data_IF_329770660022
#
_entry.id   IF_329770660022
#
_cell.length_a   1.000
_cell.length_b   1.000
_cell.length_c   1.000
_cell.angle_alpha   90.00
_cell.angle_beta   90.00
_cell.angle_gamma   90.00
#
_symmetry.space_group_name_H-M   'P 1'
#
loop_
_entity.id
_entity.type
_entity.pdbx_description
1 polymer ?
#
# COMPACT_ATOMS: atom_id res chain seq x y z
N UNK A 1 13.58 -19.10 -9.90
CA UNK A 1 13.01 -18.89 -8.77
C UNK A 1 13.07 -17.64 -8.49
N UNK A 2 12.44 -16.37 -8.66
CA UNK A 2 12.39 -15.24 -8.65
C UNK A 2 12.13 -14.95 -7.00
N UNK A 3 12.48 -14.66 -6.42
CA UNK A 3 12.05 -13.81 -5.43
C UNK A 3 11.35 -13.21 -5.02
N UNK A 4 9.94 -13.73 -4.60
CA UNK A 4 8.83 -12.64 -4.34
C UNK A 4 9.01 -11.85 -3.96
N UNK A 5 8.95 -10.62 -3.89
CA UNK A 5 9.40 -9.29 -3.51
C UNK A 5 7.81 -9.09 -2.33
N UNK A 6 8.79 -9.07 -1.27
CA UNK A 6 7.28 -8.85 -0.37
C UNK A 6 6.37 -8.28 -0.13
N UNK A 7 4.96 -8.00 -0.19
CA UNK A 7 4.08 -7.26 -1.08
C UNK A 7 3.87 -6.47 0.53
N UNK A 8 4.55 -5.43 1.19
CA UNK A 8 4.22 -4.53 2.36
C UNK A 8 2.74 -4.69 2.57
N UNK A 9 1.99 -4.38 2.03
CA UNK A 9 0.45 -4.40 2.06
C UNK A 9 -0.10 -5.36 2.40
N UNK A 10 0.21 -6.77 2.07
CA UNK A 10 -0.21 -8.11 2.27
C UNK A 10 0.69 -8.47 3.72
N UNK A 11 1.44 -7.84 4.06
CA UNK A 11 2.16 -8.32 5.60
C UNK A 11 1.36 -7.56 6.52
N UNK A 12 0.96 -6.34 6.35
CA UNK A 12 0.24 -5.40 6.93
C UNK A 12 -0.99 -5.78 6.96
N UNK A 13 -2.23 -6.05 6.38
CA UNK A 13 -3.22 -7.33 6.29
C UNK A 13 -3.24 -7.97 7.08
N UNK A 14 -2.14 -8.82 6.93
CA UNK A 14 -1.77 -10.49 7.92
C UNK A 14 -1.87 -9.85 9.34
N UNK A 15 -0.82 -8.94 9.69
CA UNK A 15 -0.58 -8.69 11.08
C UNK A 15 -1.88 -7.70 11.40
N UNK A 16 -2.71 -7.32 10.71
CA UNK A 16 -3.63 -6.89 11.05
C UNK A 16 -4.64 -7.78 11.13
N UNK A 17 -4.51 -9.25 11.23
CA UNK A 17 -5.64 -10.14 11.19
C UNK A 17 -6.84 -10.23 10.45
N UNK A 18 -6.11 -9.62 9.11
CA UNK A 18 -7.47 -9.31 8.34
C UNK A 18 -8.06 -10.02 7.32
N UNK A 19 -8.77 -11.13 6.80
CA UNK A 19 -8.85 -10.98 5.66
C UNK A 19 -8.99 -10.00 4.04
N UNK A 20 -8.47 -10.57 2.50
CA UNK A 20 -8.70 -9.72 2.08
C UNK A 20 -9.99 -9.25 1.76
N UNK A 21 -11.08 -9.58 1.86
CA UNK A 21 -12.70 -8.94 2.19
C UNK A 21 -12.91 -7.93 3.00
N UNK A 22 -12.40 -8.67 4.42
CA UNK A 22 -12.62 -7.38 5.41
C UNK A 22 -11.48 -6.07 5.19
N UNK A 23 -10.52 -6.12 4.55
CA UNK A 23 -9.48 -4.88 3.81
C UNK A 23 -10.86 -4.47 2.96
N UNK A 24 -11.06 -4.76 1.82
CA UNK A 24 -11.74 -4.11 0.64
C UNK A 24 -12.97 -3.29 1.31
N UNK A 25 -13.30 -3.58 2.28
CA UNK A 25 -14.82 -3.61 2.66
C UNK A 25 -14.34 -2.20 3.84
N UNK A 26 -13.31 -2.02 4.44
CA UNK A 26 -12.47 -1.10 5.08
C UNK A 26 -12.19 0.06 4.50
N UNK A 27 -11.80 0.11 3.23
CA UNK A 27 -11.24 0.64 1.98
C UNK A 27 -11.77 1.27 0.75
N UNK A 28 -13.76 0.74 0.91
CA UNK A 28 -14.51 1.13 -0.13
C UNK A 28 -13.90 0.43 -1.13
N UNK A 29 -13.21 -0.75 -1.50
CA UNK A 29 -12.88 -1.68 -2.94
C UNK A 29 -13.74 -2.96 -2.61
N UNK A 30 -13.74 -3.55 -4.43
CA UNK A 30 -13.91 -4.82 -4.39
C UNK A 30 -12.80 -5.94 -4.12
N UNK A 31 -13.14 -7.42 -3.37
CA UNK A 31 -11.98 -7.63 -3.02
C UNK A 31 -10.97 -8.49 -4.09
N UNK A 32 -11.75 -8.59 -5.26
CA UNK A 32 -10.26 -8.64 -6.52
C UNK A 32 -9.27 -7.54 -6.79
N UNK A 33 -9.53 -6.09 -6.29
CA UNK A 33 -8.71 -5.00 -6.14
C UNK A 33 -7.87 -5.36 -5.21
N UNK A 34 -8.45 -5.84 -3.71
CA UNK A 34 -7.00 -5.95 -2.76
C UNK A 34 -6.00 -7.29 -3.42
N UNK A 35 -6.64 -8.04 -3.85
CA UNK A 35 -6.31 -9.03 -4.52
C UNK A 35 -4.82 -9.27 -5.53
N UNK A 36 -5.37 -7.70 -6.56
CA UNK A 36 -4.46 -7.64 -7.35
C UNK A 36 -2.97 -6.38 -7.01
N UNK A 37 -3.42 -6.02 -5.89
CA UNK A 37 -2.44 -4.87 -5.31
C UNK A 37 -1.48 -5.97 -4.46
N UNK A 38 -2.06 -6.94 -3.58
CA UNK A 38 -1.29 -7.89 -3.07
C UNK A 38 -0.29 -8.76 -4.34
N UNK A 39 -0.32 -9.27 -5.07
CA UNK A 39 -0.04 -9.65 -6.46
C UNK A 39 0.80 -9.06 -7.58
N UNK A 40 0.71 -7.94 -7.19
CA UNK A 40 1.49 -6.46 -7.96
C UNK A 40 0.39 -6.76 -9.55
N UNK A 41 -0.63 -7.32 -9.62
CA UNK A 41 -1.26 -7.28 -11.35
C UNK A 41 -1.76 -5.70 -10.98
N UNK A 42 -1.79 -5.01 -10.19
CA UNK A 42 -2.59 -3.65 -10.24
C UNK A 42 -1.44 -2.62 -9.38
N UNK A 43 -1.27 -1.39 -9.82
CA UNK A 43 -0.76 -0.40 -8.69
C UNK A 43 -1.94 0.32 -8.18
N UNK A 44 -1.16 0.95 -6.88
CA UNK A 44 -2.11 1.50 -5.88
C UNK A 44 -2.21 2.76 -6.56
N UNK A 45 -3.26 3.38 -6.58
CA UNK A 45 -3.36 4.87 -6.91
C UNK A 45 -3.25 5.68 -5.33
N UNK A 46 -2.82 6.74 -5.76
CA UNK A 46 -2.04 8.09 -4.80
C UNK A 46 -3.41 7.96 -3.38
N UNK A 47 -4.89 7.91 -4.04
CA UNK A 47 -5.99 7.93 -3.30
C UNK A 47 -6.17 6.69 -2.03
N UNK A 48 -5.77 5.69 -2.37
CA UNK A 48 -5.77 4.38 -2.07
C UNK A 48 -4.53 4.63 -1.04
N UNK A 49 -3.36 4.79 -1.76
CA UNK A 49 -2.26 5.09 -1.10
C UNK A 49 -2.47 5.24 0.42
N UNK A 50 -3.12 6.67 0.15
CA UNK A 50 -3.15 7.36 0.98
C UNK A 50 -3.84 6.87 2.35
N UNK A 51 -5.14 6.50 2.30
CA UNK A 51 -6.04 5.70 3.08
C UNK A 51 -5.21 4.45 3.40
N UNK A 52 -4.90 3.68 2.26
CA UNK A 52 -3.98 2.29 3.37
C UNK A 52 -3.26 2.39 4.77
N UNK A 53 -2.36 3.53 3.96
CA UNK A 53 -0.95 4.31 4.64
C UNK A 53 -1.40 4.60 6.66
N UNK A 54 -2.71 5.40 6.32
CA UNK A 54 -3.24 6.23 7.34
C UNK A 54 -4.12 4.94 8.14
N UNK A 55 -4.91 4.04 7.35
CA UNK A 55 -5.42 2.45 7.72
C UNK A 55 -4.04 1.75 8.88
N UNK A 56 -3.26 1.60 7.93
CA UNK A 56 -2.19 1.30 8.57
C UNK A 56 -1.13 1.49 9.47
N UNK A 57 -1.77 2.77 9.94
CA UNK A 57 -0.27 3.73 10.42
C UNK A 57 0.99 3.65 10.32
N UNK A 58 1.30 3.69 8.74
CA UNK A 58 2.52 3.72 8.39
C UNK A 58 2.93 4.80 7.18
N UNK A 59 3.69 5.26 6.58
CA UNK A 59 4.29 5.90 5.52
C UNK A 59 3.69 5.69 4.12
N UNK A 60 3.49 6.28 3.32
CA UNK A 60 3.12 5.69 1.51
C UNK A 60 4.33 5.20 0.93
N UNK A 61 5.39 5.52 1.54
CA UNK A 61 6.65 5.29 1.26
C UNK A 61 6.73 3.68 1.73
N UNK A 62 6.36 3.19 2.89
CA UNK A 62 6.45 2.09 3.58
C UNK A 62 5.76 1.45 2.65
N UNK A 63 4.56 1.68 3.10
CA UNK A 63 3.60 0.67 2.10
C UNK A 63 3.73 -0.04 1.01
N UNK A 64 4.32 1.28 0.23
CA UNK A 64 4.79 0.84 -1.36
C UNK A 64 5.82 -0.02 -1.48
N UNK A 65 6.62 -0.10 -0.68
CA UNK A 65 7.93 -0.73 -0.76
C UNK A 65 8.74 0.43 -0.94
N UNK A 66 8.69 1.79 -0.64
CA UNK A 66 9.98 2.45 -1.73
C UNK A 66 10.90 2.58 0.03
N UNK A 67 10.74 2.92 1.02
CA UNK A 67 11.05 2.86 2.43
C UNK A 67 10.92 1.51 3.64
N UNK A 68 12.00 1.49 4.02
CA UNK A 68 12.35 0.45 4.57
C UNK A 68 11.71 0.88 6.44
N UNK A 69 11.49 2.32 6.41
CA UNK A 69 11.25 2.72 7.61
C UNK A 69 9.58 3.03 8.06
N UNK A 70 8.81 2.51 8.45
CA UNK A 70 7.61 2.69 8.74
C UNK A 70 6.95 4.12 9.17
N UNK A 71 7.74 5.00 9.57
CA UNK A 71 7.30 6.14 9.11
C UNK A 71 8.27 7.47 8.74
N UNK A 72 9.06 6.84 7.63
CA UNK A 72 9.76 7.97 7.11
C UNK A 72 8.99 8.85 6.11
N UNK A 73 8.60 10.22 6.98
CA UNK A 73 7.62 11.49 6.29
C UNK A 73 8.50 11.58 5.59
N UNK A 74 10.12 11.55 5.06
CA UNK A 74 10.07 12.06 4.02
C UNK A 74 10.38 11.32 3.16
N UNK A 75 10.51 10.17 2.76
CA UNK A 75 9.63 9.18 1.92
C UNK A 75 8.06 9.34 1.48
N UNK A 76 7.00 9.96 1.94
CA UNK A 76 5.99 10.83 2.02
C UNK A 76 6.13 12.16 0.66
N UNK A 77 6.66 13.15 1.37
CA UNK A 77 6.90 13.74 0.42
C UNK A 77 7.15 13.96 -0.77
N UNK A 78 8.46 13.28 -0.57
CA UNK A 78 9.07 12.19 -2.29
C UNK A 78 8.22 12.02 -3.09
N UNK A 79 7.11 10.76 -2.38
CA UNK A 79 6.61 10.19 -3.40
C UNK A 79 5.09 11.52 -3.84
N UNK A 80 4.79 12.22 -3.26
CA UNK A 80 3.76 13.31 -3.45
C UNK A 80 4.90 14.49 -4.36
N UNK A 81 5.78 14.67 -4.37
CA UNK A 81 6.85 15.70 -5.47
C UNK A 81 6.50 14.80 -6.62
N UNK A 82 6.99 13.43 -7.05
CA UNK A 82 6.35 12.70 -7.96
C UNK A 82 5.79 11.90 -8.87
N UNK A 83 4.17 12.91 -7.64
CA UNK A 83 2.97 12.23 -8.28
C UNK A 83 2.42 14.09 -9.20
N UNK A 84 2.89 14.68 -8.58
CA UNK A 84 2.13 15.92 -9.05
C UNK A 84 3.26 16.54 -10.25
N UNK A 85 4.15 16.10 -10.33
CA UNK A 85 5.24 16.19 -11.96
C UNK A 85 4.49 15.74 -13.04
N UNK A 86 4.06 14.33 -13.12
CA UNK A 86 3.60 13.81 -13.70
C UNK A 86 1.74 13.83 -14.33
N UNK A 87 1.40 15.20 -14.13
CA UNK A 87 0.21 15.80 -14.53
C UNK A 87 0.75 17.00 -15.12
#
# INVERSE_FOLDING_TARGET
>A
MTKSVSNRLKELRRQAGLTQEELSQKVGVIRKTVSNWERGFSRINPEYAEQLAKYFHVSIGYLLGVSNDKQDASSDLSYWIAYKQKR
#
